data_IF_609097670218
#
_entry.id   IF_609097670218
#
_cell.length_a   1.000
_cell.length_b   1.000
_cell.length_c   1.000
_cell.angle_alpha   90.00
_cell.angle_beta   90.00
_cell.angle_gamma   90.00
#
_symmetry.space_group_name_H-M   'P 1'
#
loop_
_entity.id
_entity.type
_entity.pdbx_description
1 polymer ?
#
# COMPACT_ATOMS: atom_id res chain seq x y z
N UNK A 1 17.44 9.15 -16.52
CA UNK A 1 17.64 7.33 -16.59
C UNK A 1 18.05 7.56 -14.68
N UNK A 2 17.40 7.45 -13.68
CA UNK A 2 17.47 6.95 -12.50
C UNK A 2 18.42 6.25 -12.22
N UNK A 3 19.57 5.91 -11.30
CA UNK A 3 20.47 5.08 -10.83
C UNK A 3 19.50 3.74 -10.57
N UNK A 4 19.94 2.38 -11.12
CA UNK A 4 18.85 1.92 -10.75
C UNK A 4 18.94 1.28 -8.97
N UNK A 5 19.66 2.07 -8.48
CA UNK A 5 19.82 1.65 -7.05
C UNK A 5 18.53 2.85 -6.67
N UNK A 6 18.61 3.18 -6.40
CA UNK A 6 17.27 4.50 -6.31
C UNK A 6 15.99 3.97 -6.62
N UNK A 7 15.85 3.33 -7.41
CA UNK A 7 14.41 2.57 -7.79
C UNK A 7 14.28 1.74 -6.60
N UNK A 8 15.58 0.54 -6.61
CA UNK A 8 15.15 -0.52 -5.42
C UNK A 8 15.06 0.42 -4.17
N UNK A 9 15.56 1.42 -3.24
CA UNK A 9 15.50 1.89 -2.57
C UNK A 9 14.32 2.57 -2.42
N UNK A 10 13.56 3.04 -3.45
CA UNK A 10 12.14 3.45 -3.27
C UNK A 10 11.61 2.29 -3.23
N UNK A 11 11.77 1.03 -3.95
CA UNK A 11 10.85 0.22 -3.91
C UNK A 11 10.78 -0.66 -1.97
N UNK A 12 11.99 -0.44 -1.36
CA UNK A 12 11.97 -1.37 -0.10
C UNK A 12 11.82 -0.08 0.74
N UNK A 13 11.32 1.31 0.41
CA UNK A 13 10.63 2.19 1.13
C UNK A 13 9.01 1.72 1.13
N UNK A 14 8.64 1.59 -0.52
CA UNK A 14 7.31 1.21 -0.44
C UNK A 14 6.91 0.34 0.24
N UNK A 15 7.81 -0.94 -0.26
CA UNK A 15 7.56 -2.28 0.59
C UNK A 15 6.98 -2.24 2.26
N UNK A 16 8.00 -1.47 2.42
CA UNK A 16 8.00 -1.09 4.27
C UNK A 16 6.78 -0.43 4.39
N UNK A 17 6.48 0.91 3.68
CA UNK A 17 4.83 1.63 3.63
C UNK A 17 3.67 0.94 3.42
N UNK A 18 3.45 0.55 2.27
CA UNK A 18 2.70 0.13 1.36
C UNK A 18 2.07 -1.34 2.04
N UNK A 19 3.52 -2.08 1.72
CA UNK A 19 3.74 -3.51 1.92
C UNK A 19 3.48 -4.25 3.41
N UNK A 20 3.24 -3.74 4.50
CA UNK A 20 3.70 -3.58 5.79
C UNK A 20 2.57 -2.66 6.62
N UNK A 21 2.99 -1.90 6.66
CA UNK A 21 2.08 -0.77 7.56
C UNK A 21 0.73 -0.58 7.31
N UNK A 22 0.90 -0.69 5.95
CA UNK A 22 -1.10 -0.52 5.16
C UNK A 22 -1.65 -1.37 6.25
N UNK A 23 -1.53 -2.88 5.85
CA UNK A 23 -2.12 -4.13 7.17
C UNK A 23 -1.94 -4.22 8.79
N UNK A 24 -1.07 -3.55 8.85
CA UNK A 24 -0.56 -3.69 10.43
C UNK A 24 -1.33 -3.46 11.23
N UNK A 25 -2.19 -2.07 11.35
CA UNK A 25 -3.64 -2.02 12.33
C UNK A 25 -4.74 -3.05 11.98
N UNK A 26 -5.04 -3.80 11.16
CA UNK A 26 -6.13 -4.68 10.75
C UNK A 26 -5.81 -5.71 11.53
N UNK A 27 -4.32 -6.29 11.60
CA UNK A 27 -3.85 -7.55 11.87
C UNK A 27 -3.10 -7.61 13.31
N UNK A 28 -3.20 -6.29 13.77
CA UNK A 28 -3.85 -6.44 15.36
C UNK A 28 -5.41 -6.34 16.07
N UNK A 29 -5.60 -6.46 15.58
CA UNK A 29 -7.08 -6.51 15.91
C UNK A 29 -7.65 -7.77 16.46
N UNK A 30 -8.22 -8.09 17.35
CA UNK A 30 -9.05 -8.94 17.86
C UNK A 30 -9.50 -9.90 16.80
N UNK A 31 -10.17 -11.37 16.90
CA UNK A 31 -10.85 -11.92 15.49
C UNK A 31 -12.21 -11.19 16.05
N UNK A 32 -13.15 -10.79 17.04
CA UNK A 32 -14.32 -10.91 17.18
C UNK A 32 -14.19 -9.09 17.45
N UNK A 33 -13.29 -8.28 16.82
CA UNK A 33 -13.45 -6.79 16.46
C UNK A 33 -14.63 -5.98 16.28
N UNK A 34 -15.27 -5.17 16.70
CA UNK A 34 -16.37 -4.72 16.19
C UNK A 34 -16.35 -3.70 15.08
N UNK A 35 -17.46 -3.57 14.28
CA UNK A 35 -17.06 -2.71 13.36
C UNK A 35 -16.62 -1.28 13.12
N UNK A 36 -16.13 -0.28 14.23
CA UNK A 36 -15.27 0.80 14.99
C UNK A 36 -14.76 0.28 14.81
N UNK A 37 -14.14 -0.69 15.33
CA UNK A 37 -12.28 -1.13 15.53
C UNK A 37 -11.96 -1.26 14.75
N UNK A 38 -12.90 -1.60 13.52
CA UNK A 38 -12.16 -2.01 11.81
C UNK A 38 -12.23 -0.94 11.30
N UNK A 39 -13.15 -0.27 11.23
CA UNK A 39 -13.20 1.05 10.73
C UNK A 39 -11.93 2.06 11.14
N UNK A 40 -11.73 2.23 12.56
CA UNK A 40 -10.72 3.13 12.80
C UNK A 40 -9.06 2.32 12.61
N UNK A 41 -9.32 1.17 12.63
CA UNK A 41 -8.24 0.39 12.07
C UNK A 41 -8.27 0.86 10.45
N UNK A 42 -8.91 0.67 9.83
CA UNK A 42 -8.85 1.02 8.24
C UNK A 42 -8.51 2.24 7.76
N UNK A 43 -8.97 3.32 8.85
CA UNK A 43 -9.01 5.00 9.06
C UNK A 43 -7.28 4.75 8.92
N UNK A 44 -6.44 4.84 10.08
CA UNK A 44 -5.33 4.03 10.66
C UNK A 44 -4.22 3.93 9.40
N UNK A 45 -4.57 2.84 8.47
CA UNK A 45 -4.39 2.15 7.81
C UNK A 45 -3.97 3.11 5.89
N UNK A 46 -5.36 3.40 5.62
CA UNK A 46 -5.33 3.94 4.66
C UNK A 46 -5.20 5.66 4.52
N UNK A 47 -5.35 6.27 5.77
CA UNK A 47 -5.50 7.81 5.70
C UNK A 47 -3.95 8.15 6.61
N UNK A 48 -3.53 7.02 7.38
CA UNK A 48 -2.59 7.71 8.86
C UNK A 48 -1.73 6.59 8.74
N UNK A 49 -0.81 5.76 7.33
CA UNK A 49 0.40 4.94 7.25
C UNK A 49 1.11 4.62 7.82
N UNK A 50 1.66 6.27 7.75
CA UNK A 50 2.93 6.76 8.63
C UNK A 50 3.30 8.00 9.49
N UNK A 51 3.92 8.42 10.12
CA UNK A 51 4.05 9.63 10.86
C UNK A 51 5.79 10.21 9.87
N UNK A 52 5.29 11.83 9.43
CA UNK A 52 6.10 12.07 9.10
C UNK A 52 6.38 13.55 9.81
N UNK A 53 7.17 14.32 9.04
CA UNK A 53 8.04 15.50 10.29
C UNK A 53 5.98 16.18 9.90
N UNK A 54 5.66 16.67 9.21
CA UNK A 54 4.14 17.64 9.12
C UNK A 54 3.36 16.89 10.04
N UNK A 55 3.26 15.55 10.51
CA UNK A 55 1.84 14.57 10.60
C UNK A 55 1.57 13.68 9.96
N UNK A 56 0.49 12.34 9.71
CA UNK A 56 0.28 11.33 9.31
C UNK A 56 0.41 11.66 7.67
N UNK A 57 1.06 10.81 7.08
CA UNK A 57 1.07 10.48 5.84
C UNK A 57 0.57 9.57 5.03
N UNK A 58 -1.54 9.60 4.47
CA UNK A 58 -1.46 9.09 4.01
C UNK A 58 -0.86 7.72 2.85
N UNK A 59 -1.42 6.83 2.77
CA UNK A 59 -1.28 5.71 1.39
C UNK A 59 -0.74 6.23 0.12
N UNK A 60 -2.10 6.88 -0.11
CA UNK A 60 -1.95 7.83 -1.65
C UNK A 60 -0.97 8.79 -1.72
N UNK A 61 -0.61 9.47 -0.82
CA UNK A 61 0.60 10.39 -0.64
C UNK A 61 2.07 9.56 -0.94
N UNK A 62 2.06 8.12 -0.09
CA UNK A 62 3.05 7.30 -0.33
C UNK A 62 3.35 6.76 -1.75
N UNK A 63 1.74 6.20 -1.88
CA UNK A 63 1.98 5.97 -3.56
C UNK A 63 2.15 6.81 -5.22
N UNK A 64 1.76 7.98 -4.41
CA UNK A 64 2.24 9.31 -5.47
C UNK A 64 3.74 9.66 -5.65
N UNK A 65 4.14 9.52 -4.21
CA UNK A 65 5.18 9.93 -4.16
C UNK A 65 6.15 8.62 -4.84
N UNK A 66 5.78 7.90 -4.52
CA UNK A 66 6.92 6.15 -5.20
C UNK A 66 6.29 6.26 -6.99
N UNK A 67 4.98 6.54 -7.44
CA UNK A 67 5.25 6.64 -8.69
C UNK A 67 5.96 8.50 -9.56
N UNK A 68 6.27 9.13 -8.84
CA UNK A 68 6.64 10.21 -9.08
C UNK A 68 8.63 9.96 -8.83
N UNK A 69 9.17 8.75 -8.36
CA UNK A 69 9.90 8.84 -7.76
C UNK A 69 10.33 7.71 -8.95
N UNK A 70 9.26 6.21 -9.44
CA UNK A 70 9.56 5.39 -10.71
C UNK A 70 10.03 6.51 -11.70
N UNK A 71 9.32 7.76 -12.40
CA UNK A 71 9.33 8.43 -13.25
C UNK A 71 9.05 7.26 -14.22
N UNK A 72 7.89 6.55 -14.65
CA UNK A 72 7.46 6.09 -15.67
C UNK A 72 8.97 4.95 -15.98
N UNK A 73 10.00 4.34 -15.25
CA UNK A 73 10.41 3.32 -15.32
C UNK A 73 10.43 1.75 -15.65
N UNK A 74 9.05 1.71 -14.42
CA UNK A 74 8.58 0.83 -14.71
C UNK A 74 7.37 0.17 -15.45
N UNK A 75 6.89 1.35 -16.27
CA UNK A 75 5.77 1.39 -16.62
C UNK A 75 5.71 0.01 -18.18
N UNK A 76 6.53 -0.30 -18.29
CA UNK A 76 6.99 -1.59 -19.35
C UNK A 76 6.90 -2.92 -18.68
N UNK A 77 6.44 -2.99 -16.79
CA UNK A 77 7.04 -4.26 -16.71
C UNK A 77 4.93 -4.74 -16.45
N UNK A 78 5.30 -6.07 -16.28
CA UNK A 78 3.47 -6.73 -15.58
C UNK A 78 3.54 -6.44 -14.79
N UNK A 79 4.70 -6.21 -13.71
CA UNK A 79 3.91 -6.18 -12.08
C UNK A 79 3.74 -5.08 -11.94
N UNK A 80 4.30 -4.03 -12.68
CA UNK A 80 3.46 -2.51 -12.28
C UNK A 80 2.06 -2.39 -12.35
N UNK A 81 2.00 -3.05 -13.45
CA UNK A 81 0.42 -2.76 -13.85
C UNK A 81 -0.40 -3.96 -12.89
N UNK A 82 0.14 -4.87 -12.42
CA UNK A 82 -0.33 -5.60 -10.91
C UNK A 82 -0.12 -4.46 -9.77
N UNK A 83 1.10 -4.26 -9.25
CA UNK A 83 0.79 -3.10 -8.34
C UNK A 83 0.37 -1.75 -8.07
N UNK A 84 -0.20 -1.13 -9.68
CA UNK A 84 -0.96 -0.34 -9.68
C UNK A 84 -2.33 -0.42 -9.27
N UNK A 85 -2.83 -1.62 -10.00
CA UNK A 85 -4.18 -2.69 -9.73
C UNK A 85 -4.54 -2.86 -8.29
N UNK A 86 -3.71 -3.10 -7.51
CA UNK A 86 -3.97 -3.79 -6.04
C UNK A 86 -3.84 -2.11 -5.09
N UNK A 87 -3.15 -1.21 -5.51
CA UNK A 87 -3.06 -0.04 -4.89
C UNK A 87 -4.01 0.63 -5.12
N UNK A 88 -4.62 0.59 -6.01
CA UNK A 88 -6.35 1.43 -6.85
C UNK A 88 -6.96 0.78 -5.72
N UNK A 89 -7.20 -0.83 -5.91
CA UNK A 89 -8.41 -1.51 -4.60
C UNK A 89 -8.46 -0.83 -3.34
N UNK A 90 -7.22 -0.90 -3.21
CA UNK A 90 -6.49 -0.51 -2.28
C UNK A 90 -7.52 0.62 -1.20
N UNK A 91 -7.17 1.89 -2.21
CA UNK A 91 -7.51 2.95 -1.95
C UNK A 91 -8.94 3.66 -1.85
N UNK A 92 -9.78 2.74 -3.30
CA UNK A 92 -11.02 2.43 -3.13
C UNK A 92 -11.52 2.49 -1.80
N UNK A 93 -11.19 1.45 -1.07
CA UNK A 93 -11.63 1.24 0.01
C UNK A 93 -11.57 2.71 1.22
N UNK A 94 -10.96 3.98 0.99
CA UNK A 94 -11.21 5.22 1.89
C UNK A 94 -12.83 5.67 1.47
N UNK A 95 -13.77 5.36 0.17
CA UNK A 95 -14.68 5.92 -0.01
C UNK A 95 -15.74 5.10 1.19
N UNK A 96 -16.02 4.05 1.33
CA UNK A 96 -16.35 3.18 1.99
C UNK A 96 -16.41 3.65 3.55
N UNK A 97 -15.05 4.29 4.09
CA UNK A 97 -14.33 3.75 5.77
C UNK A 97 -16.24 4.62 6.58
N UNK A 98 -16.81 5.42 5.80
CA UNK A 98 -17.83 5.95 6.45
C UNK A 98 -19.26 5.15 6.77
N UNK A 99 -19.04 3.36 6.12
CA UNK A 99 -19.99 2.91 5.33
C UNK A 99 -19.83 1.11 6.58
N UNK A 100 -20.32 0.38 5.53
CA UNK A 100 -20.24 -0.87 6.18
C UNK A 100 -18.49 -1.62 5.45
N UNK A 101 -17.64 -2.17 6.72
CA UNK A 101 -16.72 -2.45 5.83
C UNK A 101 -16.12 -3.92 6.02
N UNK A 102 -16.70 -4.87 5.07
CA UNK A 102 -15.65 -6.37 4.76
C UNK A 102 -14.49 -6.43 5.55
N UNK A 103 -13.89 -6.65 7.01
CA UNK A 103 -13.29 -6.94 7.40
C UNK A 103 -12.09 -7.78 6.45
N UNK A 104 -12.59 -9.09 6.32
CA UNK A 104 -12.01 -10.32 5.26
C UNK A 104 -11.43 -9.64 4.00
N UNK A 105 -12.30 -9.08 3.09
CA UNK A 105 -12.01 -8.75 1.97
C UNK A 105 -11.17 -7.45 2.03
N UNK A 106 -11.20 -5.79 2.90
CA UNK A 106 -10.60 -5.38 3.48
C UNK A 106 -8.96 -5.76 3.44
N UNK A 107 -8.89 -6.77 4.53
CA UNK A 107 -7.60 -7.27 4.86
C UNK A 107 -7.04 -7.80 3.61
N UNK A 108 -7.52 -8.57 2.55
CA UNK A 108 -7.24 -9.20 1.48
C UNK A 108 -6.20 -8.11 0.10
N UNK A 109 -7.28 -7.01 -0.02
CA UNK A 109 -6.86 -6.57 -0.81
C UNK A 109 -5.69 -5.42 -0.58
N UNK A 110 -5.87 -5.03 1.13
CA UNK A 110 -4.50 -4.53 1.71
C UNK A 110 -3.46 -5.73 1.32
N UNK A 111 -3.20 -6.49 1.26
CA UNK A 111 -2.05 -7.41 1.55
C UNK A 111 -2.04 -7.98 0.17
N UNK A 112 -2.98 -7.91 -1.16
CA UNK A 112 -2.34 -7.67 -2.21
C UNK A 112 -1.35 -6.79 -3.19
N UNK A 113 -1.24 -5.82 -2.09
CA UNK A 113 -0.20 -4.41 -2.27
C UNK A 113 1.12 -5.39 -2.46
N UNK A 114 1.21 -5.67 -0.80
CA UNK A 114 2.29 -6.24 -0.35
C UNK A 114 3.05 -7.61 -1.34
N UNK A 115 2.03 -7.79 -2.00
CA UNK A 115 2.52 -9.64 -2.61
C UNK A 115 2.95 -8.91 -4.58
N UNK A 116 2.31 -8.06 -4.06
CA UNK A 116 2.37 -7.45 -5.93
C UNK A 116 3.60 -6.07 -5.51
N UNK A 117 4.26 -5.56 -4.90
CA UNK A 117 5.22 -5.11 -4.48
C UNK A 117 6.78 -6.30 -4.67
N UNK A 118 6.55 -7.41 -4.10
CA UNK A 118 7.33 -8.68 -3.84
C UNK A 118 7.27 -9.03 -5.35
N UNK A 119 6.39 -9.27 -6.18
CA UNK A 119 6.39 -9.79 -7.50
C UNK A 119 6.64 -8.72 -8.34
N UNK A 120 6.94 -7.19 -8.11
CA UNK A 120 7.81 -6.34 -9.44
C UNK A 120 9.16 -6.29 -8.80
N UNK A 121 9.62 -6.77 -7.56
CA UNK A 121 10.84 -6.58 -7.41
C UNK A 121 11.34 -8.15 -8.13
N UNK A 122 11.11 -9.16 -7.80
CA UNK A 122 11.40 -10.11 -8.39
C UNK A 122 11.47 -10.30 -10.29
N UNK A 123 10.55 -9.74 -10.61
CA UNK A 123 10.45 -9.35 -12.38
C UNK A 123 11.97 -8.34 -12.19
N UNK A 124 12.41 -7.47 -11.73
CA UNK A 124 13.54 -6.27 -11.68
C UNK A 124 14.45 -7.25 -11.55
N UNK A 125 14.65 -7.84 -10.83
CA UNK A 125 15.47 -8.33 -10.37
C UNK A 125 16.11 -9.81 -11.42
N UNK A 126 14.91 -10.31 -12.12
CA UNK A 126 15.40 -11.12 -13.43
C UNK A 126 15.62 -10.94 -15.23
N UNK A 127 15.30 -9.48 -14.76
CA UNK A 127 15.85 -8.93 -16.42
C UNK A 127 16.95 -7.88 -16.51
#
# INVERSE_FOLDING_TARGET
MRDPQDLQDALDDLQHDLGKYIRLPLTMLPADADADAVRAAATTALLRTRRGADGPVSAEQLWLRFCDEADGALDALQGWARLTAAVDRALAWRAALDGRLDRAVLTADLSAVGDAIRALRAELDDG
#
